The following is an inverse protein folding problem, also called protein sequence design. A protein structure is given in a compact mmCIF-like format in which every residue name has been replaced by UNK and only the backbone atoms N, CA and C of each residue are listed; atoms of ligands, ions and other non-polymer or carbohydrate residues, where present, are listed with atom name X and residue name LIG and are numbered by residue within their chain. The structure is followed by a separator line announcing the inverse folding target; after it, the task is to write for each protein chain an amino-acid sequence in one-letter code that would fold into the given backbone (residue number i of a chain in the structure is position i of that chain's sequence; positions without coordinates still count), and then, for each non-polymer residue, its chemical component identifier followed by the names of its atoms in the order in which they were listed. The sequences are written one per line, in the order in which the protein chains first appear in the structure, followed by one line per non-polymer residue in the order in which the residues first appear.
data_IF_728823354103
#
_entry.id   IF_728823354103
#
_cell.length_a   1.000
_cell.length_b   1.000
_cell.length_c   1.000
_cell.angle_alpha   90.00
_cell.angle_beta   90.00
_cell.angle_gamma   90.00
#
_symmetry.space_group_name_H-M   'P 1'
#
loop_
_entity.id
_entity.type
_entity.pdbx_description
1 polymer ?
#
# COMPACT_ATOMS: atom_id res chain seq x y z
N UNK A 1 10.35 -6.56 -16.06
CA UNK A 1 9.06 -6.32 -15.11
C UNK A 1 8.32 -6.95 -15.83
N UNK A 2 7.05 -7.17 -15.02
CA UNK A 2 5.90 -7.87 -15.58
C UNK A 2 4.56 -6.69 -14.42
N UNK A 3 3.48 -6.97 -14.75
CA UNK A 3 1.93 -5.81 -14.49
C UNK A 3 0.94 -7.43 -14.04
N UNK A 4 1.16 -7.99 -13.35
CA UNK A 4 -0.10 -8.96 -12.38
C UNK A 4 -1.57 -7.93 -12.21
N UNK A 5 -2.54 -8.36 -12.81
CA UNK A 5 -4.01 -7.63 -12.95
C UNK A 5 -4.82 -9.11 -12.03
N UNK A 6 -5.54 -8.72 -11.13
CA UNK A 6 -6.14 -9.76 -10.12
C UNK A 6 -7.66 -9.14 -9.47
N UNK A 7 -7.82 -9.59 -9.09
CA UNK A 7 -9.36 -9.63 -8.57
C UNK A 7 -9.44 -10.01 -7.49
N UNK A 8 -10.22 -9.68 -6.09
CA UNK A 8 -11.02 -10.55 -4.76
C UNK A 8 -12.21 -9.50 -4.87
N UNK A 9 -12.76 -8.72 -5.91
CA UNK A 9 -13.83 -8.49 -6.14
C UNK A 9 -14.00 -7.53 -7.28
N UNK A 10 -15.24 -6.97 -7.36
CA UNK A 10 -15.74 -6.91 -8.95
C UNK A 10 -16.16 -5.06 -9.07
N UNK A 11 -15.87 -4.61 -8.08
CA UNK A 11 -15.59 -3.21 -8.18
C UNK A 11 -14.54 -2.11 -7.80
N UNK A 12 -14.68 -0.73 -7.70
CA UNK A 12 -13.86 0.21 -7.59
C UNK A 12 -12.57 0.32 -8.06
N UNK A 13 -11.90 1.28 -7.46
CA UNK A 13 -10.25 1.42 -8.86
C UNK A 13 -9.24 0.05 -8.03
N UNK A 14 -8.23 -0.22 -9.33
CA UNK A 14 -7.93 -1.44 -9.07
C UNK A 14 -6.49 -0.67 -7.75
N UNK A 15 -6.37 -1.51 -6.43
CA UNK A 15 -5.54 -1.12 -5.43
C UNK A 15 -3.99 -1.56 -6.01
N UNK A 16 -3.33 -0.92 -6.09
CA UNK A 16 -1.75 -1.79 -6.20
C UNK A 16 -1.46 -2.80 -5.14
N UNK A 17 -1.46 -3.52 -4.41
CA UNK A 17 -1.24 -3.98 -3.36
C UNK A 17 0.51 -4.55 -2.96
N UNK A 18 1.36 -5.23 -4.55
CA UNK A 18 2.67 -5.62 -4.33
C UNK A 18 3.42 -5.06 -5.07
N UNK A 19 4.45 -4.54 -5.23
CA UNK A 19 5.78 -3.68 -5.42
C UNK A 19 6.92 -5.01 -5.17
N UNK A 20 7.45 -5.12 -6.44
CA UNK A 20 8.84 -6.24 -6.57
C UNK A 20 9.71 -5.46 -6.90
N UNK A 21 11.18 -5.55 -6.80
CA UNK A 21 11.83 -4.62 -7.37
C UNK A 21 12.41 -3.62 -7.05
N UNK A 22 11.67 -2.71 -6.02
CA UNK A 22 12.02 -1.53 -5.33
C UNK A 22 11.36 -0.55 -6.62
N UNK A 23 11.61 0.45 -6.22
CA UNK A 23 11.13 1.92 -5.53
C UNK A 23 10.68 2.36 -7.30
N UNK A 24 11.63 2.06 -8.33
CA UNK A 24 11.72 2.30 -9.97
C UNK A 24 10.29 2.39 -10.18
N UNK A 25 9.66 0.94 -10.16
CA UNK A 25 8.34 0.45 -10.65
C UNK A 25 7.17 1.22 -9.54
N UNK A 26 7.08 1.43 -8.61
CA UNK A 26 5.73 2.37 -7.97
C UNK A 26 6.15 3.89 -8.49
N UNK A 27 7.23 4.61 -8.92
CA UNK A 27 7.13 5.49 -8.75
C UNK A 27 6.74 5.64 -10.50
N UNK A 28 7.04 4.54 -11.31
CA UNK A 28 6.26 4.71 -12.62
C UNK A 28 5.25 4.58 -12.93
N UNK A 29 4.35 3.77 -11.55
CA UNK A 29 2.91 3.94 -11.27
C UNK A 29 2.23 4.86 -11.07
N UNK A 30 2.95 5.62 -10.03
CA UNK A 30 2.88 7.20 -9.23
C UNK A 30 2.51 8.27 -10.49
N UNK A 31 3.64 8.17 -11.06
CA UNK A 31 3.34 9.47 -12.21
C UNK A 31 2.39 9.14 -13.64
N UNK A 32 2.02 7.70 -14.06
CA UNK A 32 1.70 7.90 -14.77
C UNK A 32 -0.01 6.96 -14.58
N UNK A 33 -0.10 6.73 -13.44
CA UNK A 33 -1.54 5.62 -13.57
C UNK A 33 -2.64 6.44 -13.10
N UNK A 34 -3.39 6.87 -13.72
CA UNK A 34 -4.27 8.24 -13.33
C UNK A 34 -4.92 7.86 -12.25
N UNK A 35 -4.80 8.55 -11.22
CA UNK A 35 -5.82 8.71 -10.35
C UNK A 35 -5.09 7.35 -8.96
N UNK A 36 -3.74 7.31 -9.21
CA UNK A 36 -3.18 5.97 -8.58
C UNK A 36 -3.75 5.69 -7.02
N UNK A 37 -3.98 4.78 -6.97
CA UNK A 37 -4.58 4.02 -5.66
C UNK A 37 -3.99 2.53 -5.09
N UNK A 38 -2.99 2.92 -4.11
CA UNK A 38 -2.27 2.23 -3.67
C UNK A 38 -1.78 2.31 -1.66
N UNK A 39 -1.47 1.04 -1.11
CA UNK A 39 -1.45 0.27 -0.02
C UNK A 39 -0.32 -0.51 0.73
N UNK A 40 0.69 0.23 1.23
CA UNK A 40 1.29 -0.81 1.80
C UNK A 40 0.72 -2.17 2.54
N UNK A 41 0.16 -1.35 3.47
CA UNK A 41 -0.85 -2.28 4.56
C UNK A 41 -0.94 -3.39 3.70
N UNK A 42 -1.52 -3.82 2.62
CA UNK A 42 -1.95 -4.63 1.98
C UNK A 42 -1.22 -5.59 1.44
N UNK A 43 0.25 -5.06 1.09
CA UNK A 43 1.40 -5.29 0.80
C UNK A 43 1.92 -6.33 2.04
N UNK A 44 2.09 -5.56 2.98
CA UNK A 44 2.97 -6.31 4.35
C UNK A 44 1.38 -7.51 4.84
N UNK A 45 0.21 -6.99 4.72
CA UNK A 45 -0.51 -8.38 4.75
C UNK A 45 -0.54 -9.84 4.15
N UNK A 46 -0.38 -9.41 2.68
CA UNK A 46 0.49 -10.67 1.88
C UNK A 46 1.75 -11.74 2.12
N UNK A 47 2.63 -10.34 2.39
CA UNK A 47 3.52 -11.00 2.10
C UNK A 47 3.95 -11.51 3.90
N UNK A 48 3.13 -11.35 4.64
CA UNK A 48 3.07 -12.01 6.23
C UNK A 48 2.55 -13.48 6.16
N UNK A 49 2.07 -13.68 5.06
CA UNK A 49 1.18 -14.73 5.05
C UNK A 49 -0.46 -14.92 5.79
N UNK A 50 -0.73 -14.10 6.28
CA UNK A 50 -2.13 -13.63 7.26
C UNK A 50 -3.00 -14.17 5.85
N UNK A 51 -2.63 -13.84 4.64
CA UNK A 51 -3.91 -13.93 4.40
C UNK A 51 -3.98 -15.47 2.86
N UNK A 52 -4.84 -15.94 3.45
CA UNK A 52 -5.40 -17.62 3.27
C UNK A 52 -5.19 -17.11 1.40
N UNK A 53 -4.78 -16.21 0.78
CA UNK A 53 -4.98 -16.47 -0.87
C UNK A 53 -3.71 -16.02 -1.64
N UNK A 54 -2.82 -16.09 -2.40
CA UNK A 54 -1.81 -15.96 -3.03
C UNK A 54 -1.89 -15.28 -4.61
N UNK A 55 -1.49 -14.93 -5.36
CA UNK A 55 -1.31 -14.34 -6.80
C UNK A 55 -0.38 -14.95 -7.53
N UNK A 56 -0.52 -14.68 -8.91
CA UNK A 56 0.82 -14.86 -9.86
C UNK A 56 1.79 -14.22 -9.67
N UNK A 57 2.20 -12.94 -9.10
CA UNK A 57 2.73 -12.18 -8.42
C UNK A 57 4.19 -13.10 -7.83
N UNK A 58 3.51 -14.09 -6.92
CA UNK A 58 4.05 -14.63 -5.84
C UNK A 58 5.29 -15.47 -6.83
N UNK A 59 4.90 -15.99 -7.27
CA UNK A 59 5.45 -16.98 -8.78
C UNK A 59 6.57 -15.83 -9.14
N UNK A 60 6.64 -14.88 -10.31
CA UNK A 60 7.21 -14.28 -10.82
C UNK A 60 8.43 -13.88 -9.75
N UNK A 61 7.52 -13.15 -8.30
CA UNK A 61 8.69 -12.40 -7.42
C UNK A 61 9.71 -13.55 -7.28
N UNK A 62 9.57 -15.14 -6.44
CA UNK A 62 10.25 -15.86 -6.47
C UNK A 62 11.61 -16.40 -7.23
N UNK A 63 11.02 -16.06 -8.93
CA UNK A 63 11.93 -15.84 -10.02
C UNK A 63 13.07 -15.09 -9.57
N UNK A 64 12.74 -13.83 -9.27
CA UNK A 64 13.51 -12.71 -8.93
C UNK A 64 12.71 -11.42 -10.11
N UNK A 65 12.24 -11.90 -10.62
CA UNK A 65 11.10 -10.58 -11.88
C UNK A 65 10.59 -9.52 -11.03
N UNK A 66 10.85 -8.33 -11.52
CA UNK A 66 10.52 -7.44 -10.86
C UNK A 66 8.62 -7.18 -11.34
N UNK A 67 7.97 -6.82 -10.81
CA UNK A 67 6.62 -6.51 -10.92
C UNK A 67 5.78 -5.62 -10.07
N UNK A 68 4.63 -5.50 -10.36
CA UNK A 68 3.29 -4.36 -9.84
C UNK A 68 1.87 -5.38 -9.86
N UNK A 69 1.31 -5.33 -8.90
CA UNK A 69 0.32 -6.38 -8.50
C UNK A 69 -0.76 -5.43 -8.12
N UNK A 70 -1.80 -5.69 -8.92
CA UNK A 70 -3.38 -4.70 -9.09
C UNK A 70 -4.07 -5.31 -9.05
N UNK A 71 -5.20 -5.32 -8.06
CA UNK A 71 -6.73 -5.90 -7.81
C UNK A 71 -7.66 -5.36 -7.56
N UNK A 72 -8.86 -5.54 -8.16
CA UNK A 72 -10.06 -5.00 -7.29
C UNK A 72 -10.23 -5.79 -6.24
N UNK A 73 -11.13 -5.42 -5.37
CA UNK A 73 -11.19 -6.11 -3.76
C UNK A 73 -12.35 -5.30 -3.28
N UNK A 74 -13.64 -4.67 -3.89
CA UNK A 74 -14.59 -4.10 -3.25
C UNK A 74 -15.67 -5.07 -3.73
N UNK A 75 -16.35 -5.02 -3.36
CA UNK A 75 -17.45 -6.81 -3.44
C UNK A 75 -16.81 -7.71 -3.51
N UNK A 76 -15.61 -8.17 -2.54
CA UNK A 76 -15.31 -8.93 -1.59
C UNK A 76 -16.20 -10.39 -1.61
N UNK A 77 -17.40 -9.76 -0.87
CA UNK A 77 -18.74 -10.63 -1.17
C UNK A 77 -18.87 -11.73 -1.79
N UNK A 78 -19.10 -11.37 -2.98
CA UNK A 78 -19.47 -12.42 -4.40
C UNK A 78 -18.03 -13.09 -4.93
N UNK A 79 -16.92 -12.55 -4.63
CA UNK A 79 -15.68 -13.29 -5.20
C UNK A 79 -15.90 -15.09 -4.60
N UNK A 80 -15.19 -15.50 -5.57
CA UNK A 80 -15.37 -17.41 -5.22
C UNK A 80 -17.13 -17.61 -5.13
N UNK A 81 -18.30 -17.30 -5.28
CA UNK A 81 -19.36 -17.35 -5.11
C UNK A 81 -20.36 -17.62 -6.58
N UNK A 82 -21.56 -18.22 -6.38
CA UNK A 82 -21.85 -18.26 -7.57
C UNK A 82 -22.52 -16.70 -8.48
N UNK A 83 -22.59 -15.58 -7.19
CA UNK A 83 -22.63 -14.48 -7.33
C UNK A 83 -21.57 -13.61 -8.39
N UNK A 84 -20.59 -14.52 -8.57
CA UNK A 84 -19.56 -13.68 -9.51
C UNK A 84 -19.36 -13.49 -10.67
N UNK A 85 -20.29 -12.16 -11.08
CA UNK A 85 -21.14 -12.35 -12.85
C UNK A 85 -20.62 -11.17 -13.00
N UNK A 86 -20.89 -10.69 -14.24
CA UNK A 86 -20.20 -9.89 -15.09
C UNK A 86 -21.35 -8.58 -14.93
N UNK A 87 -22.92 -8.79 -14.09
CA UNK A 87 -23.66 -7.90 -13.88
C UNK A 87 -23.11 -6.82 -12.58
N UNK A 88 -22.17 -7.67 -11.77
CA UNK A 88 -21.49 -7.18 -10.11
C UNK A 88 -20.62 -6.04 -10.87
N UNK A 89 -20.10 -5.62 -12.01
CA UNK A 89 -19.27 -5.16 -12.30
C UNK A 89 -19.06 -3.86 -12.45
N UNK A 90 -18.66 -3.02 -11.45
CA UNK A 90 -18.76 -1.36 -12.24
C UNK A 90 -18.61 -1.12 -13.04
N UNK A 91 -19.40 -0.22 -14.10
CA UNK A 91 -19.03 0.51 -14.67
C UNK A 91 -18.22 1.99 -14.66
N UNK A 92 -17.08 1.84 -15.15
CA UNK A 92 -15.87 2.65 -15.29
C UNK A 92 -15.05 1.69 -14.82
N UNK A 93 -15.12 0.84 -14.12
CA UNK A 93 -13.79 -0.15 -13.43
C UNK A 93 -12.84 -0.63 -14.60
N UNK A 94 -13.34 -1.06 -14.95
CA UNK A 94 -12.35 -1.90 -16.10
C UNK A 94 -12.05 -1.04 -16.94
N UNK A 95 -12.56 0.54 -17.13
CA UNK A 95 -11.94 1.22 -17.95
C UNK A 95 -10.82 2.10 -17.84
N UNK A 96 -10.78 2.20 -16.10
CA UNK A 96 -10.16 2.50 -15.36
C UNK A 96 -8.64 1.84 -15.44
N UNK A 97 -9.31 0.31 -15.09
CA UNK A 97 -7.85 -0.02 -15.39
C UNK A 97 -7.10 -0.38 -16.63
N UNK A 98 -7.53 -0.25 -17.60
CA UNK A 98 -7.17 -0.31 -19.03
C UNK A 98 -6.55 0.98 -19.52
N UNK A 99 -7.08 1.99 -18.81
CA UNK A 99 -6.18 3.29 -19.87
C UNK A 99 -5.31 2.95 -18.23
N UNK A 100 -4.81 2.63 -17.16
CA UNK A 100 -3.76 3.07 -16.46
C UNK A 100 -2.73 2.23 -17.37
N UNK A 101 -3.38 0.66 -17.22
CA UNK A 101 -2.19 -0.31 -17.41
C UNK A 101 -1.62 0.39 -19.04
N UNK A 102 -2.90 0.67 -19.61
CA UNK A 102 -1.50 1.08 -20.52
C UNK A 102 -1.00 2.35 -20.54
N UNK A 103 -1.68 3.42 -20.08
CA UNK A 103 -0.13 4.76 -19.88
C UNK A 103 0.61 4.06 -19.08
N UNK A 104 0.88 3.06 -17.79
CA UNK A 104 2.09 2.52 -17.58
C UNK A 104 2.83 1.80 -18.00
N UNK A 105 2.54 1.15 -19.36
CA UNK A 105 3.24 0.12 -20.23
C UNK A 105 4.15 1.03 -21.44
N UNK A 106 3.64 2.42 -21.71
CA UNK A 106 3.70 3.32 -22.07
C UNK A 106 4.67 4.21 -21.77
N UNK A 107 4.76 4.48 -20.31
CA UNK A 107 5.73 4.99 -19.39
C UNK A 107 7.10 4.18 -19.06
N UNK A 108 6.66 3.07 -18.73
CA UNK A 108 7.58 1.98 -18.83
C UNK A 108 8.45 1.39 -20.05
N UNK A 109 7.86 1.66 -21.49
CA UNK A 109 8.26 1.39 -22.65
C UNK A 109 9.37 2.87 -22.74
N UNK A 110 8.85 3.88 -22.78
CA UNK A 110 9.52 5.13 -22.88
C UNK A 110 10.85 5.65 -22.82
N UNK A 111 10.54 5.05 -21.03
CA UNK A 111 11.45 6.19 -19.59
C UNK A 111 12.34 4.68 -19.28
N UNK A 112 11.74 3.36 -19.78
CA UNK A 112 12.12 2.69 -18.69
C UNK A 112 12.03 3.05 -17.11
N UNK A 113 12.47 1.62 -16.47
CA UNK A 113 12.65 1.82 -14.72
C UNK A 113 13.59 1.34 -14.65
N UNK A 114 14.09 2.10 -13.02
CA UNK A 114 15.76 1.43 -12.66
C UNK A 114 14.56 0.00 -11.57
N UNK A 115 15.43 -0.98 -11.63
CA UNK A 115 15.84 -2.01 -10.57
C UNK A 115 16.48 -1.05 -9.88
N UNK A 116 16.34 -1.21 -8.90
CA UNK A 116 17.44 -0.60 -7.68
C UNK A 116 18.03 -1.47 -6.78
N UNK A 117 18.34 -2.39 -7.67
CA UNK A 117 19.04 -3.34 -7.14
C UNK A 117 18.60 -3.97 -5.76
N UNK A 118 17.56 -3.93 -5.46
CA UNK A 118 17.47 -4.12 -3.78
C UNK A 118 15.59 -5.19 -3.92
N UNK A 119 16.25 -6.18 -4.28
CA UNK A 119 15.07 -7.49 -4.44
C UNK A 119 14.26 -7.56 -3.78
N UNK A 120 14.91 -7.15 -2.19
CA UNK A 120 13.90 -7.15 -1.19
C UNK A 120 13.75 -5.54 -0.47
N UNK A 121 13.52 -4.63 -1.03
CA UNK A 121 13.68 -3.04 -0.73
C UNK A 121 11.93 -3.37 -0.01
N UNK A 122 11.56 -3.12 0.89
CA UNK A 122 9.85 -3.18 1.07
C UNK A 122 9.85 -1.06 0.60
N UNK A 123 8.88 -1.28 -0.27
CA UNK A 123 8.86 0.07 -0.91
C UNK A 123 7.71 0.71 0.32
N UNK A 124 7.36 1.30 0.60
CA UNK A 124 6.23 2.28 1.64
C UNK A 124 5.61 3.15 0.04
N UNK A 125 4.31 2.57 0.11
CA UNK A 125 3.76 3.26 -0.79
C UNK A 125 2.19 3.71 -0.17
N UNK A 126 1.72 4.71 -0.17
CA UNK A 126 0.14 5.03 0.17
C UNK A 126 -0.30 6.13 -0.76
N UNK A 127 -1.38 5.86 -1.04
CA UNK A 127 -2.54 7.28 -0.82
C UNK A 127 -2.54 7.67 0.01
N UNK A 128 -2.26 8.85 0.09
CA UNK A 128 -2.51 9.74 1.34
C UNK A 128 -3.82 10.75 0.93
N UNK A 129 -5.00 9.94 1.61
CA UNK A 129 -6.57 10.54 1.39
C UNK A 129 -7.48 11.10 0.38
N UNK A 130 -6.95 10.34 -0.85
CA UNK A 130 -6.98 10.54 -2.19
C UNK A 130 -6.58 11.43 -3.00
N UNK A 131 -5.21 12.29 -2.40
CA UNK A 131 -5.13 13.70 -2.46
C UNK A 131 -3.95 13.15 -3.60
N UNK A 132 -3.10 12.12 -3.05
CA UNK A 132 -2.35 11.60 -4.18
C UNK A 132 -0.73 10.20 -3.67
N UNK A 133 -0.53 10.06 -4.01
CA UNK A 133 0.35 8.72 -3.89
C UNK A 133 1.95 9.16 -3.71
N UNK A 134 1.98 8.84 -2.32
CA UNK A 134 3.78 8.89 -1.73
C UNK A 134 4.45 7.88 -2.37
N UNK A 135 5.35 7.47 -2.52
CA UNK A 135 7.09 6.65 -2.80
C UNK A 135 7.98 6.76 -1.97
N UNK A 136 8.02 5.95 -0.79
CA UNK A 136 9.47 6.25 -0.05
C UNK A 136 10.25 4.79 0.08
N UNK A 137 11.52 5.64 -0.06
CA UNK A 137 12.87 4.16 0.31
C UNK A 137 12.31 3.93 1.37
N UNK A 138 13.06 2.14 1.99
CA UNK A 138 13.13 1.91 3.62
C UNK A 138 13.71 2.99 3.93
N UNK A 139 14.86 3.77 3.86
CA UNK A 139 15.56 4.11 4.38
C UNK A 139 15.11 5.75 4.84
N UNK A 140 14.51 6.33 3.85
CA UNK A 140 13.35 7.32 4.15
C UNK A 140 11.90 6.83 5.15
N UNK A 141 11.56 6.16 4.71
CA UNK A 141 10.25 5.53 6.00
C UNK A 141 11.02 5.25 7.46
N UNK A 142 12.42 5.39 7.22
CA UNK A 142 12.72 4.78 8.81
C UNK A 142 12.91 6.36 8.84
N UNK A 143 13.65 6.95 8.70
CA UNK A 143 14.01 8.41 8.83
C UNK A 143 12.67 8.95 9.77
N UNK A 144 11.73 9.10 8.75
CA UNK A 144 10.91 9.74 9.28
C UNK A 144 9.79 9.00 10.23
N UNK A 145 9.85 7.80 10.54
CA UNK A 145 9.29 7.09 11.64
C UNK A 145 10.05 7.51 12.68
N UNK A 146 11.61 7.49 12.77
CA UNK A 146 12.59 8.02 14.14
C UNK A 146 12.15 9.15 14.11
N UNK A 147 12.60 10.26 13.30
CA UNK A 147 11.68 12.03 13.31
C UNK A 147 10.49 11.98 14.55
N UNK A 148 9.62 11.19 13.74
CA UNK A 148 8.66 11.57 14.02
C UNK A 148 8.45 10.78 15.98
N UNK A 149 8.62 9.74 15.62
CA UNK A 149 9.29 9.02 17.17
C UNK A 149 9.93 10.43 17.99
N UNK A 150 10.61 10.75 17.76
CA UNK A 150 11.60 11.70 18.68
C UNK A 150 11.09 12.90 18.80
N UNK A 151 10.69 13.46 17.87
CA UNK A 151 9.32 14.76 17.81
C UNK A 151 8.40 14.54 18.98
N UNK A 152 7.19 13.36 18.79
CA UNK A 152 6.71 13.08 20.12
C UNK A 152 6.52 13.11 21.31
N UNK A 153 8.14 12.08 21.69
CA UNK A 153 9.16 12.31 22.58
C UNK A 153 9.22 13.47 23.29
N UNK A 154 9.90 14.33 22.28
CA UNK A 154 10.20 15.73 22.77
C UNK A 154 9.06 16.72 23.10
N UNK A 155 7.95 16.59 22.57
CA UNK A 155 6.85 17.03 22.53
C UNK A 155 5.93 16.84 23.86
N UNK A 156 6.07 14.92 24.40
CA UNK A 156 5.55 14.88 25.34
C UNK A 156 6.61 15.29 26.96
N UNK A 157 7.95 15.00 26.24
CA UNK A 157 8.78 15.93 27.64
C UNK A 157 8.68 16.99 27.99
N UNK A 158 8.75 18.18 26.93
CA UNK A 158 8.70 19.41 27.35
C UNK A 158 6.83 19.48 27.68
N UNK A 159 6.02 18.75 27.52
CA UNK A 159 4.45 19.29 28.25
C UNK A 159 4.96 19.00 29.74
N UNK A 160 5.40 17.80 30.05
CA UNK A 160 5.71 17.33 31.28
C UNK A 160 6.65 17.95 32.10
N UNK A 161 8.35 18.82 30.90
CA UNK A 161 8.73 19.68 32.18
C UNK A 161 7.78 20.76 32.06
N UNK A 162 7.23 21.45 31.37
CA UNK A 162 6.60 22.81 31.68
C UNK A 162 4.85 22.60 32.79
N UNK A 163 4.88 21.52 32.98
CA UNK A 163 4.00 21.13 33.81
C UNK A 163 2.20 21.00 32.95
N UNK A 164 2.51 21.85 31.73
CA UNK A 164 1.40 21.55 31.53
C UNK A 164 0.65 19.85 31.40
N UNK A 165 1.36 19.19 31.19
CA UNK A 165 1.01 17.56 31.00
C UNK A 165 1.13 17.07 32.63
N UNK A 166 0.29 16.07 33.38
CA UNK A 166 0.56 15.59 34.53
C UNK A 166 0.90 14.13 34.26
N UNK A 167 2.00 13.43 35.18
CA UNK A 167 2.25 12.61 34.84
C UNK A 167 1.17 11.67 35.21
N UNK A 168 0.14 11.51 35.70
CA UNK A 168 -1.17 10.74 36.47
C UNK A 168 -2.47 10.93 35.16
N UNK A 169 -2.30 12.07 34.52
CA UNK A 169 -3.07 12.15 33.65
C UNK A 169 -2.93 11.12 32.20
N UNK A 170 -1.41 11.18 31.92
CA UNK A 170 -0.88 10.07 31.27
C UNK A 170 -1.45 8.80 31.59
N UNK A 171 -0.93 8.85 33.04
CA UNK A 171 -1.18 6.84 33.52
C UNK A 171 -2.72 6.47 32.97
N UNK A 172 -3.68 7.44 33.12
CA UNK A 172 -4.89 7.68 33.12
C UNK A 172 -5.54 7.29 31.69
N UNK A 173 -4.52 7.72 30.81
CA UNK A 173 -4.80 7.57 29.47
C UNK A 173 -4.33 6.39 28.62
N UNK A 174 -3.38 5.76 29.12
CA UNK A 174 -2.80 4.76 28.74
C UNK A 174 -3.52 3.98 29.08
N UNK A 175 -4.06 3.45 30.33
CA UNK A 175 -4.68 3.21 31.45
C UNK A 175 -6.09 3.02 30.66
N UNK A 176 -6.88 3.56 30.11
CA UNK A 176 -8.03 3.80 29.10
C UNK A 176 -7.70 3.00 28.09
N UNK A 177 -6.64 2.97 27.00
CA UNK A 177 -6.44 2.79 26.02
C UNK A 177 -5.94 1.26 26.20
N UNK A 178 -5.65 0.90 27.16
CA UNK A 178 -5.41 -0.90 27.15
C UNK A 178 -6.45 -1.88 27.60
N UNK A 179 -7.47 -0.80 28.49
CA UNK A 179 -8.47 -1.37 28.56
C UNK A 179 -9.46 -1.63 27.86
N UNK A 180 -9.11 -0.65 26.23
CA UNK A 180 -10.29 -1.04 25.16
C UNK A 180 -10.00 -1.99 24.06
N UNK A 181 -8.82 -1.99 24.51
CA UNK A 181 -8.05 -3.31 23.39
C UNK A 181 -8.07 -4.70 24.32
N UNK A 182 -9.06 -4.63 24.84
CA UNK A 182 -9.21 -6.15 25.88
C UNK A 182 -10.32 -6.40 26.29
N UNK A 183 -11.67 -6.01 25.21
CA UNK A 183 -12.77 -6.35 25.26
C UNK A 183 -13.10 -6.75 24.12
#
# INVERSE_FOLDING_TARGET
AFINLDAAGSRGRALLFQVGGGTGLARAYQRSFPAPWAMVVAQDLFQSGLVGSDTDFRVYREHGLPGLDLAFYEDGYAYHTALDGPERLEPGSLQHLGDGVLALVRELARSGWAADGSEDAPVVFHDVLGVGMVVLSRAQSLGLAVGATVFALAVLGLGLRRGVLQGRELRRGVARVLRMGAG
#
